data_IF_869793105598
#
_entry.id   IF_869793105598
#
_cell.length_a   1.000
_cell.length_b   1.000
_cell.length_c   1.000
_cell.angle_alpha   90.00
_cell.angle_beta   90.00
_cell.angle_gamma   90.00
#
_symmetry.space_group_name_H-M   'P 1'
#
loop_
_entity.id
_entity.type
_entity.pdbx_description
1 polymer ?
#
# COMPACT_ATOMS: atom_id res chain seq x y z
N UNK A 1 -44.76 -49.19 12.56
CA UNK A 1 -44.98 -48.18 13.28
C UNK A 1 -44.58 -46.87 13.42
N UNK A 2 -44.01 -47.46 14.70
CA UNK A 2 -43.66 -46.64 15.99
C UNK A 2 -42.32 -45.81 16.08
N UNK A 3 -41.27 -46.88 15.52
CA UNK A 3 -40.28 -46.52 15.14
C UNK A 3 -39.58 -45.60 13.85
N UNK A 4 -40.04 -46.09 13.16
CA UNK A 4 -40.17 -45.28 11.50
C UNK A 4 -40.54 -44.02 11.67
N UNK A 5 -41.22 -43.57 12.41
CA UNK A 5 -41.64 -41.91 12.68
C UNK A 5 -40.80 -41.22 13.59
N UNK A 6 -40.12 -42.26 14.78
CA UNK A 6 -38.78 -41.38 15.38
C UNK A 6 -37.82 -41.43 14.67
N UNK A 7 -37.49 -42.18 14.18
CA UNK A 7 -36.05 -41.62 13.11
C UNK A 7 -36.28 -40.43 12.38
N UNK A 8 -37.61 -40.95 11.63
CA UNK A 8 -38.31 -39.46 10.75
C UNK A 8 -37.96 -38.07 11.38
N UNK A 9 -38.51 -38.40 13.07
CA UNK A 9 -38.46 -36.98 13.99
C UNK A 9 -36.83 -36.64 14.30
N UNK A 10 -36.36 -37.60 14.17
CA UNK A 10 -34.71 -37.65 15.09
C UNK A 10 -33.65 -37.09 13.87
N UNK A 11 -34.06 -37.73 12.31
CA UNK A 11 -33.53 -37.08 10.94
C UNK A 11 -33.86 -35.65 10.64
N UNK A 12 -35.10 -35.33 11.01
CA UNK A 12 -35.51 -33.84 10.95
C UNK A 12 -34.90 -32.67 12.14
N UNK A 13 -34.78 -33.06 13.17
CA UNK A 13 -33.90 -32.62 14.21
C UNK A 13 -32.40 -32.27 13.79
N UNK A 14 -31.62 -33.58 13.14
CA UNK A 14 -30.39 -33.15 13.21
C UNK A 14 -30.07 -32.56 12.12
N UNK A 15 -31.28 -32.42 11.25
CA UNK A 15 -31.13 -31.56 9.74
C UNK A 15 -31.46 -29.66 9.91
N UNK A 16 -32.07 -29.22 11.20
CA UNK A 16 -32.54 -28.35 11.67
C UNK A 16 -30.95 -27.76 12.87
N UNK A 17 -30.82 -28.69 13.17
CA UNK A 17 -28.86 -28.26 13.65
C UNK A 17 -28.00 -27.76 12.81
N UNK A 18 -28.38 -28.13 11.68
CA UNK A 18 -27.16 -27.71 10.75
C UNK A 18 -27.71 -26.59 10.43
N UNK A 19 -27.97 -25.01 10.72
CA UNK A 19 -28.77 -24.00 10.42
C UNK A 19 -27.74 -23.10 10.80
N UNK A 20 -26.21 -22.83 10.76
CA UNK A 20 -25.93 -21.26 10.51
C UNK A 20 -25.20 -21.42 9.38
N UNK A 21 -24.63 -21.28 7.95
CA UNK A 21 -24.47 -20.82 7.29
C UNK A 21 -23.52 -19.40 7.92
N UNK A 22 -22.01 -19.64 8.01
CA UNK A 22 -21.63 -18.24 8.00
C UNK A 22 -21.42 -17.12 7.31
N UNK A 23 -22.83 -16.87 6.64
CA UNK A 23 -23.02 -15.74 6.04
C UNK A 23 -23.78 -14.50 6.77
N UNK A 24 -23.99 -14.00 8.00
CA UNK A 24 -24.24 -13.26 8.78
C UNK A 24 -23.50 -13.38 9.77
N UNK A 25 -23.38 -12.14 10.49
CA UNK A 25 -22.19 -11.86 11.79
C UNK A 25 -23.19 -12.48 12.96
N UNK A 26 -22.40 -12.99 13.73
CA UNK A 26 -23.26 -13.80 15.14
C UNK A 26 -23.59 -13.10 16.05
N UNK A 27 -24.94 -13.41 16.53
CA UNK A 27 -25.66 -13.09 17.61
C UNK A 27 -24.75 -12.86 18.75
N UNK A 28 -24.87 -11.29 18.69
CA UNK A 28 -23.85 -11.29 20.32
C UNK A 28 -25.08 -10.66 21.05
N UNK A 29 -25.00 -11.56 22.70
CA UNK A 29 -26.41 -11.11 23.57
C UNK A 29 -25.97 -10.02 24.14
N UNK A 30 -25.02 -9.35 23.92
CA UNK A 30 -24.90 -8.29 24.96
C UNK A 30 -24.20 -7.54 24.10
N UNK A 31 -24.57 -6.10 24.17
CA UNK A 31 -24.29 -5.39 22.92
C UNK A 31 -23.62 -4.04 23.49
N UNK A 32 -23.79 -3.71 25.00
CA UNK A 32 -23.30 -2.89 25.80
C UNK A 32 -21.74 -2.02 25.57
N UNK A 33 -21.65 -1.18 24.98
CA UNK A 33 -20.27 -0.83 24.38
C UNK A 33 -19.50 -1.84 23.55
N UNK A 34 -20.09 -2.38 22.62
CA UNK A 34 -19.59 -2.99 21.49
C UNK A 34 -19.69 -1.98 20.24
N UNK A 35 -20.09 -1.40 19.79
CA UNK A 35 -20.30 -0.25 18.95
C UNK A 35 -20.34 1.14 19.86
N UNK A 36 -19.29 1.81 19.65
CA UNK A 36 -19.05 3.35 20.32
C UNK A 36 -19.97 4.22 19.64
N UNK A 37 -20.25 5.16 20.38
CA UNK A 37 -20.77 6.35 19.70
C UNK A 37 -20.25 7.16 19.23
N UNK A 38 -18.43 7.04 19.66
CA UNK A 38 -17.89 8.22 18.63
C UNK A 38 -17.05 7.43 17.31
N UNK A 39 -17.39 7.93 16.41
CA UNK A 39 -16.79 7.35 15.07
C UNK A 39 -15.38 7.40 15.15
N UNK A 40 -15.11 6.17 14.41
CA UNK A 40 -13.40 5.18 14.73
C UNK A 40 -13.22 6.11 13.04
N UNK A 41 -12.18 5.74 12.97
CA UNK A 41 -11.10 6.66 11.77
C UNK A 41 -12.03 5.94 10.50
N UNK A 42 -11.69 4.90 10.29
CA UNK A 42 -12.50 4.36 9.34
C UNK A 42 -13.71 3.55 9.18
N UNK A 43 -14.79 4.47 10.10
CA UNK A 43 -16.25 3.66 10.37
C UNK A 43 -16.79 4.55 9.76
N UNK A 44 -17.88 4.20 9.27
CA UNK A 44 -19.20 4.25 8.65
C UNK A 44 -20.10 5.32 8.99
N UNK A 45 -19.97 6.76 8.56
CA UNK A 45 -20.66 7.95 9.33
C UNK A 45 -21.42 8.41 8.11
N UNK A 46 -23.26 8.03 8.30
CA UNK A 46 -24.39 8.46 7.54
C UNK A 46 -23.69 10.33 7.22
N UNK A 47 -23.49 11.33 8.32
CA UNK A 47 -23.50 12.23 7.80
C UNK A 47 -22.38 12.71 6.58
N UNK A 48 -21.58 12.02 6.41
CA UNK A 48 -20.36 12.71 5.50
C UNK A 48 -20.90 12.26 4.06
N UNK A 49 -20.30 13.33 3.33
CA UNK A 49 -20.57 13.05 1.83
C UNK A 49 -20.43 11.82 1.20
N UNK A 50 -19.26 10.94 1.50
CA UNK A 50 -18.55 10.10 1.22
C UNK A 50 -18.87 8.42 1.91
N UNK A 51 -19.74 9.22 3.17
CA UNK A 51 -20.16 7.97 4.34
C UNK A 51 -18.52 7.55 5.16
N UNK A 52 -17.50 7.93 5.02
CA UNK A 52 -16.37 7.82 5.75
C UNK A 52 -16.01 8.50 7.06
N UNK A 53 -15.71 8.02 8.27
CA UNK A 53 -15.51 8.95 9.23
C UNK A 53 -13.99 9.56 9.34
N UNK A 54 -13.31 9.03 7.96
CA UNK A 54 -12.04 10.17 8.09
C UNK A 54 -12.93 11.32 6.85
N UNK A 55 -12.54 12.49 7.15
CA UNK A 55 -13.01 13.22 6.22
C UNK A 55 -11.68 14.13 5.77
N UNK A 56 -11.50 14.62 4.49
CA UNK A 56 -10.72 14.80 3.42
C UNK A 56 -10.27 15.95 4.28
N UNK A 57 -8.81 16.23 4.79
CA UNK A 57 -8.58 18.25 5.13
C UNK A 57 -8.82 19.15 4.38
N UNK A 58 -9.27 20.28 4.98
CA UNK A 58 -9.39 21.60 3.66
C UNK A 58 -7.78 21.79 2.67
N UNK A 59 -8.19 21.89 1.52
CA UNK A 59 -6.99 22.20 0.54
C UNK A 59 -6.11 23.65 1.39
N UNK A 60 -4.48 23.35 0.67
CA UNK A 60 -3.32 23.87 1.08
C UNK A 60 -3.29 24.10 2.51
N UNK A 61 -4.27 22.97 3.40
CA UNK A 61 -3.34 23.10 4.67
C UNK A 61 -2.25 22.28 4.90
N UNK A 62 -1.70 22.92 5.84
CA UNK A 62 -0.31 22.07 6.67
C UNK A 62 0.06 21.29 8.25
N UNK A 63 0.28 20.71 8.25
CA UNK A 63 0.13 19.87 9.50
C UNK A 63 1.53 20.48 10.95
N UNK A 64 1.02 20.83 11.66
CA UNK A 64 2.32 21.03 12.84
C UNK A 64 3.56 19.89 12.75
N UNK A 65 4.95 20.77 12.27
CA UNK A 65 5.82 19.79 11.76
C UNK A 65 6.09 19.20 10.86
N UNK A 66 5.34 18.95 9.83
CA UNK A 66 5.51 18.42 8.53
C UNK A 66 5.74 19.79 7.73
N UNK A 67 6.84 19.15 7.14
CA UNK A 67 7.30 19.71 6.25
C UNK A 67 6.74 19.12 4.16
N UNK A 68 5.85 20.12 3.26
CA UNK A 68 5.15 19.44 2.42
C UNK A 68 6.25 19.76 1.58
N UNK A 69 6.20 18.61 0.44
CA UNK A 69 7.15 18.46 -0.90
C UNK A 69 7.51 19.83 -1.90
N UNK A 70 8.22 20.47 -1.61
CA UNK A 70 8.56 21.76 -2.80
C UNK A 70 8.24 21.84 -3.86
N UNK A 71 8.51 20.06 -4.60
CA UNK A 71 8.81 20.40 -6.04
C UNK A 71 7.08 19.53 -6.66
N UNK A 72 5.99 20.01 -5.72
CA UNK A 72 4.91 19.08 -6.60
C UNK A 72 4.85 19.41 -7.91
N UNK A 73 4.38 18.89 -8.91
CA UNK A 73 4.34 19.33 -10.19
C UNK A 73 5.59 19.76 -10.93
N UNK A 74 6.89 19.92 -10.28
CA UNK A 74 7.79 19.98 -11.13
C UNK A 74 8.94 18.96 -11.06
N UNK A 75 8.69 18.36 -12.02
CA UNK A 75 10.01 16.97 -12.25
C UNK A 75 11.50 17.87 -11.96
N UNK A 76 11.61 18.70 -13.02
CA UNK A 76 12.91 19.52 -13.19
C UNK A 76 13.33 20.02 -11.95
N UNK A 77 12.74 20.14 -10.87
CA UNK A 77 13.11 20.93 -9.83
C UNK A 77 13.01 19.80 -8.52
N UNK A 78 12.51 19.19 -8.66
CA UNK A 78 12.79 17.90 -7.70
C UNK A 78 13.98 16.64 -8.35
N UNK A 79 14.08 16.98 -9.76
CA UNK A 79 15.45 16.24 -10.11
C UNK A 79 16.88 16.84 -9.61
N UNK A 80 16.54 17.93 -9.12
CA UNK A 80 17.69 18.30 -8.85
C UNK A 80 18.16 18.88 -7.48
N UNK A 81 17.22 17.69 -6.75
CA UNK A 81 17.03 17.88 -4.98
C UNK A 81 18.42 16.94 -4.75
N UNK A 82 19.51 17.30 -4.40
CA UNK A 82 20.61 16.20 -3.77
C UNK A 82 19.77 15.24 -2.83
N UNK A 83 20.16 14.17 -2.73
CA UNK A 83 20.16 13.41 -1.52
C UNK A 83 21.08 13.39 -0.90
N UNK A 84 20.83 13.68 0.65
CA UNK A 84 21.27 13.70 1.86
C UNK A 84 21.98 12.63 2.23
N UNK A 85 21.37 10.94 1.82
CA UNK A 85 22.10 9.87 2.01
C UNK A 85 22.79 9.32 0.95
N UNK A 86 23.29 10.23 -0.16
CA UNK A 86 24.01 10.04 -1.40
C UNK A 86 25.07 9.12 -0.59
N UNK A 87 25.35 8.15 -1.26
CA UNK A 87 26.75 7.56 -0.57
C UNK A 87 27.01 6.38 0.27
N UNK A 88 25.74 6.64 1.18
CA UNK A 88 25.43 6.02 2.87
C UNK A 88 25.11 4.63 2.52
N UNK A 89 25.44 3.16 1.96
CA UNK A 89 25.63 2.24 1.67
C UNK A 89 24.77 1.63 2.99
N UNK A 90 24.94 2.41 4.45
CA UNK A 90 24.67 1.43 5.55
C UNK A 90 23.91 0.17 5.54
N UNK A 91 24.02 -0.83 6.22
CA UNK A 91 23.16 -1.99 6.89
C UNK A 91 21.57 -1.49 7.34
N UNK A 92 21.89 -0.47 7.75
CA UNK A 92 20.65 0.48 8.48
C UNK A 92 19.98 1.26 6.77
N UNK A 93 20.76 1.87 6.71
CA UNK A 93 20.05 2.22 5.72
C UNK A 93 18.94 1.59 4.53
N UNK A 94 20.01 0.75 4.33
CA UNK A 94 19.52 -0.48 3.04
C UNK A 94 18.26 -1.24 4.16
N UNK A 95 18.30 -1.40 4.72
CA UNK A 95 17.23 -3.11 5.50
C UNK A 95 16.09 -1.76 5.33
N UNK A 96 16.43 -0.31 5.48
CA UNK A 96 14.58 0.02 5.66
C UNK A 96 14.66 0.75 4.23
N UNK A 97 15.17 0.84 3.47
CA UNK A 97 15.03 1.26 1.86
C UNK A 97 14.63 -0.15 0.91
N UNK A 98 15.18 -1.33 1.66
CA UNK A 98 14.93 -2.61 0.84
C UNK A 98 13.31 -3.18 1.29
N UNK A 99 13.26 -3.08 2.80
CA UNK A 99 11.59 -2.83 3.42
C UNK A 99 10.72 -2.04 2.52
N UNK A 100 10.66 -1.08 2.40
CA UNK A 100 10.02 -0.02 1.28
C UNK A 100 9.65 -0.50 0.02
N UNK A 101 10.81 -1.21 -0.62
CA UNK A 101 11.48 -1.36 -1.90
C UNK A 101 10.20 -2.43 -2.11
N UNK A 102 10.49 -4.03 -0.97
CA UNK A 102 10.01 -5.04 -1.08
C UNK A 102 8.39 -4.93 -1.05
N UNK A 103 8.04 -3.82 -0.28
CA UNK A 103 6.99 -3.94 -0.05
C UNK A 103 5.25 -3.43 -1.06
N UNK A 104 6.19 -1.69 -1.66
CA UNK A 104 5.10 -1.41 -2.49
C UNK A 104 6.07 -1.06 -3.64
N UNK A 105 7.35 -1.90 -4.20
CA UNK A 105 8.25 -1.78 -5.81
C UNK A 105 8.23 -2.39 -6.35
N UNK A 106 8.22 -3.63 -5.49
CA UNK A 106 8.83 -5.30 -6.38
C UNK A 106 7.59 -6.07 -6.60
N UNK A 107 6.67 -5.38 -6.59
CA UNK A 107 5.03 -6.41 -6.82
C UNK A 107 5.33 -6.07 -8.34
N UNK A 108 5.59 -4.42 -9.16
CA UNK A 108 5.94 -4.37 -10.16
C UNK A 108 6.69 -3.96 -10.71
N UNK A 109 8.23 -3.63 -10.28
CA UNK A 109 9.27 -3.27 -10.73
C UNK A 109 10.42 -4.95 -10.29
N UNK A 110 9.35 -6.08 -9.55
CA UNK A 110 10.58 -7.33 -9.59
C UNK A 110 11.20 -7.03 -8.18
N UNK A 111 11.53 -8.06 -7.80
CA UNK A 111 12.68 -8.12 -6.32
C UNK A 111 13.99 -7.57 -7.00
N UNK A 112 14.45 -8.10 -8.19
CA UNK A 112 15.45 -7.53 -8.62
C UNK A 112 15.39 -6.05 -9.34
N UNK A 113 14.43 -5.87 -9.12
CA UNK A 113 14.31 -4.24 -10.06
C UNK A 113 14.61 -4.19 -11.54
N UNK A 114 14.29 -5.53 -12.25
CA UNK A 114 14.37 -5.88 -13.79
C UNK A 114 13.26 -5.56 -14.62
N UNK A 115 11.89 -4.95 -13.81
CA UNK A 115 10.97 -5.97 -14.25
C UNK A 115 10.44 -7.52 -13.94
N UNK A 116 9.25 -7.35 -13.45
CA UNK A 116 8.52 -8.61 -13.61
C UNK A 116 7.10 -8.89 -14.29
N UNK A 117 7.64 -9.34 -15.48
CA UNK A 117 6.64 -9.73 -16.41
C UNK A 117 5.84 -10.64 -15.91
N UNK A 118 5.93 -11.49 -15.36
CA UNK A 118 5.43 -12.46 -15.12
C UNK A 118 4.16 -12.61 -14.11
N UNK A 119 4.47 -11.39 -12.90
CA UNK A 119 3.49 -10.88 -11.99
C UNK A 119 2.21 -10.88 -12.67
N UNK A 120 1.15 -11.75 -11.95
CA UNK A 120 -0.52 -11.15 -12.01
C UNK A 120 -1.02 -9.89 -12.28
N UNK A 121 0.32 -9.01 -11.61
CA UNK A 121 0.16 -7.39 -12.05
C UNK A 121 0.06 -6.77 -12.71
N UNK A 122 1.37 -7.26 -13.00
CA UNK A 122 2.14 -6.86 -14.52
C UNK A 122 1.55 -7.15 -15.41
N UNK A 123 1.06 -8.50 -15.73
CA UNK A 123 0.17 -9.20 -16.63
C UNK A 123 -0.86 -8.46 -17.42
N UNK A 124 -1.61 -7.81 -16.40
CA UNK A 124 -3.04 -7.10 -16.58
C UNK A 124 -2.59 -5.10 -16.47
N UNK A 125 -1.54 -4.99 -16.73
CA UNK A 125 -0.79 -3.17 -17.07
C UNK A 125 -1.11 -3.31 -18.45
N UNK A 126 -1.90 -1.98 -18.92
CA UNK A 126 -1.59 -1.79 -19.93
C UNK A 126 -0.63 -1.34 -20.72
N UNK A 127 0.37 -0.67 -19.64
CA UNK A 127 1.81 -0.19 -19.90
C UNK A 127 2.67 -0.84 -19.04
N UNK A 128 3.57 -2.20 -19.49
CA UNK A 128 4.10 -2.46 -18.38
C UNK A 128 5.40 -1.65 -17.82
N UNK A 129 6.10 -1.71 -16.54
CA UNK A 129 6.64 -0.59 -15.68
C UNK A 129 8.15 -0.91 -16.36
N UNK A 130 8.92 -0.34 -16.36
CA UNK A 130 10.22 -0.24 -17.22
C UNK A 130 10.77 -0.57 -16.26
N UNK A 131 12.27 -1.92 -16.39
CA UNK A 131 13.38 -1.80 -15.26
C UNK A 131 14.14 -0.85 -15.33
N UNK A 132 14.24 -0.96 -13.75
CA UNK A 132 15.28 0.09 -13.32
C UNK A 132 16.45 -0.02 -12.93
N UNK A 133 16.57 -1.24 -13.64
CA UNK A 133 18.31 -1.68 -14.15
C UNK A 133 18.83 -1.31 -15.61
N UNK A 134 17.98 -0.22 -16.10
CA UNK A 134 18.66 0.45 -17.29
C UNK A 134 19.42 1.63 -17.37
N UNK A 135 20.68 1.63 -18.27
CA UNK A 135 21.55 2.54 -18.24
C UNK A 135 21.09 3.85 -18.48
N UNK A 136 19.88 3.69 -18.62
CA UNK A 136 18.53 5.63 -19.06
C UNK A 136 18.63 5.84 -17.44
N UNK A 137 17.77 4.78 -16.80
CA UNK A 137 17.56 4.64 -15.16
C UNK A 137 18.41 4.91 -14.13
N UNK A 138 19.78 4.03 -14.78
CA UNK A 138 20.82 4.40 -14.03
C UNK A 138 21.38 5.78 -14.14
N UNK A 139 21.47 6.13 -15.36
CA UNK A 139 21.72 8.08 -15.75
C UNK A 139 20.70 9.08 -14.38
N UNK A 140 19.60 8.37 -14.22
CA UNK A 140 19.26 9.67 -13.58
C UNK A 140 19.89 10.41 -12.43
N UNK A 141 19.18 11.37 -12.03
CA UNK A 141 20.10 11.69 -10.68
C UNK A 141 18.62 11.33 -9.70
N UNK A 142 19.72 10.80 -8.41
CA UNK A 142 18.69 10.99 -7.43
C UNK A 142 17.31 11.63 -7.09
N UNK A 143 17.22 12.46 -6.82
CA UNK A 143 15.93 13.46 -6.89
C UNK A 143 14.99 13.07 -7.55
N UNK A 144 15.36 12.44 -9.28
CA UNK A 144 14.22 12.75 -9.88
C UNK A 144 13.98 10.88 -9.45
N UNK A 145 14.45 9.84 -9.13
CA UNK A 145 13.99 8.56 -8.72
C UNK A 145 13.03 8.82 -7.39
N UNK A 146 13.68 9.99 -6.24
CA UNK A 146 12.39 10.46 -5.30
C UNK A 146 11.57 11.50 -5.38
N UNK A 147 10.87 12.10 -7.06
CA UNK A 147 10.40 12.60 -7.22
C UNK A 147 9.05 11.84 -7.89
N UNK A 148 9.82 10.68 -8.48
CA UNK A 148 8.94 9.40 -9.06
C UNK A 148 7.89 8.69 -8.11
N UNK A 149 8.99 8.27 -6.97
CA UNK A 149 8.14 7.82 -5.91
C UNK A 149 7.07 8.94 -5.15
N UNK A 150 7.77 9.99 -5.33
CA UNK A 150 6.43 10.74 -4.89
C UNK A 150 4.84 11.16 -5.38
N UNK A 151 5.11 11.59 -6.50
CA UNK A 151 4.47 12.65 -7.43
C UNK A 151 3.59 11.42 -8.34
N UNK A 152 4.49 10.25 -8.60
CA UNK A 152 4.39 9.36 -9.78
C UNK A 152 5.07 9.97 -10.82
N UNK A 153 4.90 8.73 -11.87
CA UNK A 153 5.23 9.00 -13.34
C UNK A 153 4.28 8.35 -13.95
N UNK A 154 3.36 9.08 -15.22
CA UNK A 154 3.04 8.32 -16.41
C UNK A 154 1.91 7.41 -16.06
N UNK A 155 1.93 6.13 -15.81
CA UNK A 155 0.99 5.05 -15.28
C UNK A 155 1.20 4.93 -13.77
N UNK A 156 2.38 4.84 -13.29
CA UNK A 156 3.06 4.46 -11.91
C UNK A 156 2.34 6.12 -10.97
N UNK A 157 1.42 5.50 -10.04
CA UNK A 157 0.62 6.38 -8.69
C UNK A 157 1.65 7.28 -8.30
N UNK A 158 1.47 7.74 -7.44
CA UNK A 158 2.18 8.48 -6.13
C UNK A 158 2.38 7.62 -4.99
N UNK A 159 2.89 7.08 -4.82
CA UNK A 159 3.44 6.22 -3.57
C UNK A 159 3.84 7.16 -2.08
N UNK A 160 3.38 8.83 -2.30
CA UNK A 160 3.57 9.47 -1.03
C UNK A 160 3.01 8.73 0.53
N UNK A 161 1.65 8.48 0.22
CA UNK A 161 0.74 7.72 0.86
C UNK A 161 1.20 6.71 2.06
N UNK A 162 2.26 5.69 1.32
CA UNK A 162 2.48 4.56 1.52
C UNK A 162 4.09 4.52 1.95
N UNK A 163 4.86 5.69 1.54
CA UNK A 163 6.38 5.91 2.14
C UNK A 163 6.27 7.29 2.67
N UNK A 164 6.40 7.64 3.64
CA UNK A 164 6.74 8.67 4.70
C UNK A 164 7.98 9.20 4.04
N UNK A 165 8.25 10.62 4.03
CA UNK A 165 9.43 11.72 3.48
C UNK A 165 10.32 11.19 3.68
N UNK A 166 10.29 10.70 5.38
CA UNK A 166 11.88 10.58 5.93
C UNK A 166 12.41 9.26 5.14
N UNK A 167 11.35 8.35 4.50
CA UNK A 167 12.37 7.21 4.41
C UNK A 167 12.51 6.64 3.17
N UNK A 168 12.37 7.58 2.16
CA UNK A 168 11.87 7.61 0.53
C UNK A 168 13.30 7.84 -0.02
N UNK A 169 14.19 8.48 0.80
CA UNK A 169 15.70 8.43 0.61
C UNK A 169 16.29 7.12 0.42
N UNK A 170 16.18 6.06 1.38
CA UNK A 170 16.63 4.97 1.60
C UNK A 170 15.85 3.70 0.28
N UNK A 171 14.58 4.25 0.27
CA UNK A 171 14.33 3.34 -1.08
C UNK A 171 15.18 3.74 -2.39
N UNK A 172 15.40 5.05 -2.55
CA UNK A 172 16.67 5.59 -3.78
C UNK A 172 17.80 4.90 -3.59
N UNK A 173 18.28 4.86 -2.08
CA UNK A 173 19.64 3.90 -2.29
C UNK A 173 19.35 3.04 -2.19
N UNK A 174 18.71 1.84 -1.76
CA UNK A 174 18.51 0.83 -1.78
C UNK A 174 17.89 0.02 -3.33
N UNK A 175 17.61 0.72 -4.14
CA UNK A 175 17.22 1.07 -5.69
C UNK A 175 18.92 0.86 -6.51
N UNK A 176 19.76 1.96 -5.76
CA UNK A 176 21.18 2.46 -6.32
C UNK A 176 22.32 0.93 -6.17
N UNK A 177 21.73 0.58 -4.96
CA UNK A 177 22.20 -0.90 -4.06
C UNK A 177 22.04 -1.75 -5.33
N UNK A 178 20.98 -2.55 -5.65
CA UNK A 178 20.73 -3.11 -6.78
C UNK A 178 21.08 -2.73 -7.98
N UNK A 179 21.19 -1.84 -8.41
CA UNK A 179 21.85 -1.32 -10.03
C UNK A 179 23.42 -1.43 -9.56
N UNK A 180 24.04 -1.40 -8.55
CA UNK A 180 25.34 -1.93 -8.62
C UNK A 180 25.82 -3.69 -8.42
N UNK A 181 24.72 -4.04 -7.60
CA UNK A 181 24.91 -5.69 -7.67
C UNK A 181 24.43 -6.26 -8.75
N UNK A 182 23.93 -5.50 -10.16
CA UNK A 182 23.05 -6.24 -11.26
C UNK A 182 24.61 -6.19 -12.24
N UNK A 183 25.51 -5.49 -11.97
CA UNK A 183 26.83 -5.35 -12.38
C UNK A 183 27.65 -7.04 -13.40
#
# INVERSE_FOLDING_TARGET
MKMTKITLAAAALALSACGAKGDKTNVEIIQDMMESPAIKAQEYDESSPNHSGMRVPAEHTVPVGFTPYKYKGDIEGGSKQANPLAGNMSPDVLKVGQKYFETNCAVCHGQAGAGNPDSNVVKNMALKPPSIMTDKIKGWPDGHIYHVITEGQGVMGPYASHIPQAYRWQVVNYIRFLQKESK
#
